data_IF_213981986963
#
_entry.id   IF_213981986963
#
_cell.length_a   1.000
_cell.length_b   1.000
_cell.length_c   1.000
_cell.angle_alpha   90.00
_cell.angle_beta   90.00
_cell.angle_gamma   90.00
#
_symmetry.space_group_name_H-M   'P 1'
#
loop_
_entity.id
_entity.type
_entity.pdbx_description
1 polymer ?
#
# COMPACT_ATOMS: atom_id res chain seq x y z
N UNK A 1 4.48 -0.05 -16.76
CA UNK A 1 3.37 0.83 -17.09
C UNK A 1 3.02 1.54 -15.82
N UNK A 2 3.29 2.40 -15.74
CA UNK A 2 2.46 3.24 -14.63
C UNK A 2 2.11 4.83 -14.11
N UNK A 3 1.05 5.61 -13.78
CA UNK A 3 0.68 6.35 -13.78
C UNK A 3 1.28 7.13 -12.24
N UNK A 4 1.84 6.61 -11.28
CA UNK A 4 2.60 7.38 -10.36
C UNK A 4 3.69 6.96 -10.01
N UNK A 5 4.69 7.99 -9.98
CA UNK A 5 5.84 7.67 -9.13
C UNK A 5 6.11 7.60 -7.36
N UNK A 6 5.63 6.00 -7.56
CA UNK A 6 5.66 5.39 -5.93
C UNK A 6 7.12 4.71 -5.91
N UNK A 7 7.49 4.81 -4.39
CA UNK A 7 8.28 3.52 -3.93
C UNK A 7 8.52 2.09 -4.68
N UNK A 8 6.93 1.96 -4.37
CA UNK A 8 6.76 0.14 -4.74
C UNK A 8 6.72 -0.19 -6.52
N UNK A 9 6.76 1.23 -7.15
CA UNK A 9 6.96 0.96 -8.81
C UNK A 9 8.61 0.98 -9.23
N UNK A 10 9.22 2.05 -8.37
CA UNK A 10 10.58 2.06 -8.79
C UNK A 10 11.19 0.74 -8.20
N UNK A 11 10.54 0.12 -6.89
CA UNK A 11 11.04 -1.27 -6.41
C UNK A 11 10.99 -2.61 -7.80
N UNK A 12 10.15 -2.61 -8.07
CA UNK A 12 9.66 -3.55 -8.84
C UNK A 12 10.01 -3.71 -10.57
N UNK A 13 10.55 -2.24 -10.95
CA UNK A 13 10.96 -2.13 -12.13
C UNK A 13 12.55 -2.21 -11.61
N UNK A 14 13.35 -1.99 -10.39
CA UNK A 14 14.52 -2.41 -10.47
C UNK A 14 14.78 -4.07 -9.82
N UNK A 15 14.18 -4.31 -9.72
CA UNK A 15 13.67 -5.95 -9.58
C UNK A 15 13.46 -6.86 -11.33
N UNK A 16 13.15 -5.96 -12.36
CA UNK A 16 12.33 -6.40 -13.43
C UNK A 16 14.27 -6.09 -13.91
N UNK A 17 14.55 -5.32 -13.49
CA UNK A 17 15.84 -4.60 -14.52
C UNK A 17 17.30 -5.37 -14.58
N UNK A 18 17.12 -6.41 -13.41
CA UNK A 18 18.27 -7.49 -13.10
C UNK A 18 18.02 -8.44 -14.06
N UNK A 19 17.11 -8.85 -14.95
CA UNK A 19 17.15 -9.94 -15.52
C UNK A 19 16.51 -9.42 -17.33
N UNK A 20 15.69 -7.94 -17.40
CA UNK A 20 14.93 -7.34 -18.78
C UNK A 20 15.57 -5.96 -18.78
N UNK A 21 15.62 -5.73 -20.04
CA UNK A 21 15.58 -4.22 -20.49
C UNK A 21 14.56 -4.06 -20.35
N UNK A 22 13.98 -2.96 -19.25
CA UNK A 22 12.99 -2.39 -19.24
C UNK A 22 12.84 -0.87 -19.89
N UNK A 23 12.03 -0.84 -20.26
CA UNK A 23 11.45 0.28 -21.10
C UNK A 23 10.36 1.30 -19.82
N UNK A 24 10.93 2.26 -19.15
CA UNK A 24 9.43 2.61 -18.41
C UNK A 24 8.76 3.80 -18.96
N UNK A 25 7.72 3.56 -19.16
CA UNK A 25 6.26 4.05 -19.75
C UNK A 25 5.32 5.14 -18.40
N UNK A 26 5.80 6.20 -17.98
CA UNK A 26 5.11 7.16 -17.43
C UNK A 26 4.06 7.58 -17.79
N UNK A 27 2.78 7.66 -17.06
CA UNK A 27 1.35 8.03 -17.88
C UNK A 27 0.81 8.58 -16.87
N UNK A 28 1.06 9.79 -16.81
CA UNK A 28 0.39 10.80 -15.40
C UNK A 28 -0.90 11.35 -15.32
N UNK A 29 -1.26 10.97 -16.50
CA UNK A 29 -2.38 11.71 -17.14
C UNK A 29 -3.77 10.92 -16.99
N UNK A 30 -4.82 11.42 -17.38
CA UNK A 30 -6.05 10.61 -17.77
C UNK A 30 -6.64 10.05 -18.97
N UNK A 31 -5.45 10.73 -19.62
CA UNK A 31 -6.09 10.42 -20.92
C UNK A 31 -4.47 9.91 -21.45
N UNK A 32 -4.59 8.05 -21.56
CA UNK A 32 -3.42 7.67 -22.36
C UNK A 32 -2.45 8.34 -23.80
N UNK A 33 -1.40 8.24 -23.86
CA UNK A 33 -0.38 9.26 -25.28
C UNK A 33 -0.02 7.58 -25.93
N UNK A 34 -0.84 7.91 -27.58
CA UNK A 34 -1.27 6.46 -27.83
C UNK A 34 0.23 6.62 -28.30
N UNK A 35 0.63 7.85 -29.09
CA UNK A 35 2.01 8.09 -29.58
C UNK A 35 2.66 7.81 -28.68
N UNK A 36 3.21 7.71 -27.71
CA UNK A 36 3.94 7.07 -26.86
C UNK A 36 4.07 5.82 -26.20
N UNK A 37 2.53 5.39 -26.37
CA UNK A 37 1.90 3.93 -26.13
C UNK A 37 2.27 2.52 -27.14
N UNK A 38 1.96 2.96 -28.45
CA UNK A 38 2.22 1.94 -29.56
C UNK A 38 3.61 1.98 -29.74
N UNK A 39 4.42 2.64 -29.94
CA UNK A 39 5.41 1.83 -30.70
C UNK A 39 6.53 1.40 -29.08
N UNK A 40 6.03 1.64 -27.64
CA UNK A 40 6.97 1.25 -26.87
C UNK A 40 6.24 -0.72 -26.31
N UNK A 41 4.78 -0.57 -27.12
CA UNK A 41 4.29 -2.19 -26.64
C UNK A 41 4.48 -2.82 -28.29
N UNK A 42 4.86 -2.71 -29.56
CA UNK A 42 4.97 -2.90 -30.75
C UNK A 42 6.66 -3.45 -30.46
N UNK A 43 7.63 -2.57 -29.73
CA UNK A 43 8.70 -3.09 -28.95
C UNK A 43 9.00 -4.27 -28.31
N UNK A 44 8.18 -4.07 -27.16
CA UNK A 44 8.24 -4.87 -25.92
C UNK A 44 7.32 -6.06 -26.11
N UNK A 45 8.13 -7.49 -25.18
CA UNK A 45 8.20 -8.93 -25.49
C UNK A 45 7.20 -8.83 -24.32
N UNK A 46 7.19 -8.19 -23.59
CA UNK A 46 5.78 -8.36 -22.38
C UNK A 46 5.55 -6.46 -21.81
N UNK A 47 4.31 -6.77 -21.39
CA UNK A 47 3.43 -5.39 -20.71
C UNK A 47 3.56 -5.40 -19.34
N UNK A 48 4.22 -5.04 -18.79
CA UNK A 48 3.82 -4.82 -16.76
C UNK A 48 3.73 -3.78 -16.63
N UNK A 49 2.53 -3.85 -16.07
CA UNK A 49 1.32 -2.98 -15.40
C UNK A 49 0.87 -2.69 -14.05
N UNK A 50 0.85 -1.35 -13.62
CA UNK A 50 0.88 -0.86 -12.17
C UNK A 50 -1.08 -0.36 -12.33
N UNK A 51 -1.79 -1.27 -11.13
CA UNK A 51 -3.52 -1.35 -11.22
C UNK A 51 -4.03 -0.70 -12.63
N UNK A 52 -4.95 -1.45 -12.85
CA UNK A 52 -5.79 -1.63 -13.80
C UNK A 52 -6.95 -0.48 -13.70
N UNK A 53 -6.34 0.33 -14.00
CA UNK A 53 -7.02 2.02 -14.62
C UNK A 53 -6.51 2.06 -16.25
N UNK A 54 -7.03 3.53 -16.26
CA UNK A 54 -6.82 4.25 -18.13
C UNK A 54 -5.53 4.17 -18.39
N UNK A 55 -4.16 4.53 -18.23
CA UNK A 55 -3.02 4.44 -18.12
C UNK A 55 -2.70 2.94 -18.67
N UNK A 56 -3.54 2.02 -18.24
CA UNK A 56 -2.77 0.56 -18.42
C UNK A 56 -3.85 0.12 -19.72
N UNK A 57 -5.07 0.54 -19.59
CA UNK A 57 -6.11 0.34 -20.59
C UNK A 57 -5.52 0.01 -22.37
N UNK A 58 -4.75 0.47 -22.66
CA UNK A 58 -4.19 1.20 -23.84
C UNK A 58 -3.00 -0.23 -24.23
N UNK A 59 -2.27 0.14 -23.24
CA UNK A 59 -1.39 -0.45 -23.19
C UNK A 59 -1.46 -2.10 -22.95
N UNK A 60 -2.46 -3.04 -22.39
CA UNK A 60 -2.64 -4.40 -21.98
C UNK A 60 -3.56 -4.79 -23.23
N UNK A 61 -4.53 -3.63 -23.77
CA UNK A 61 -5.33 -3.90 -25.08
C UNK A 61 -4.52 -4.08 -25.97
N UNK A 62 -3.38 -3.32 -26.08
CA UNK A 62 -2.57 -3.85 -27.49
C UNK A 62 -1.46 -5.44 -27.43
N UNK A 63 -1.16 -5.26 -25.94
CA UNK A 63 -0.57 -6.77 -25.79
C UNK A 63 -1.47 -7.49 -26.20
N UNK A 64 -2.78 -7.61 -25.69
CA UNK A 64 -3.84 -8.67 -26.00
C UNK A 64 -4.01 -8.71 -27.58
N UNK A 65 -4.66 -7.72 -28.29
CA UNK A 65 -4.44 -7.87 -29.59
C UNK A 65 -3.17 -8.61 -30.53
N UNK A 66 -2.38 -8.24 -30.24
CA UNK A 66 -1.03 -8.50 -30.40
C UNK A 66 -0.61 -10.08 -30.09
N UNK A 67 -1.14 -10.59 -29.38
CA UNK A 67 -0.86 -11.63 -28.61
C UNK A 67 0.21 -11.39 -27.98
N UNK A 68 0.90 -10.61 -27.27
CA UNK A 68 2.39 -10.43 -26.53
C UNK A 68 1.58 -10.49 -25.07
N UNK A 69 2.67 -11.21 -24.44
CA UNK A 69 2.28 -11.66 -22.53
C UNK A 69 1.90 -10.25 -21.61
N UNK A 70 0.95 -10.18 -20.54
CA UNK A 70 1.11 -8.72 -20.12
C UNK A 70 1.01 -9.50 -19.02
N UNK A 71 1.64 -8.90 -17.89
CA UNK A 71 1.71 -8.94 -16.38
C UNK A 71 0.66 -8.06 -15.56
N UNK A 72 -0.60 -7.78 -14.96
CA UNK A 72 -0.87 -6.55 -14.47
C UNK A 72 -0.96 -7.17 -12.84
N UNK A 73 -0.66 -6.11 -12.33
CA UNK A 73 -0.41 -5.27 -10.86
C UNK A 73 -2.10 -4.62 -10.24
N UNK A 74 -2.53 -5.56 -9.66
CA UNK A 74 -3.99 -5.20 -8.94
C UNK A 74 -4.03 -4.79 -7.85
N UNK A 75 -4.68 -4.45 -7.19
CA UNK A 75 -5.11 -4.33 -5.50
C UNK A 75 -5.17 -2.94 -5.04
N UNK A 76 -6.12 -2.52 -4.35
CA UNK A 76 -6.85 -1.54 -3.84
C UNK A 76 -7.74 -0.58 -4.27
N UNK A 77 -7.35 0.89 -4.97
CA UNK A 77 -8.59 1.52 -5.50
C UNK A 77 -9.28 0.68 -6.85
N UNK A 78 -8.43 0.13 -8.08
CA UNK A 78 -9.05 -0.44 -8.72
C UNK A 78 -10.08 -1.65 -8.85
N UNK A 79 -9.70 -1.95 -7.31
CA UNK A 79 -10.59 -3.56 -7.08
C UNK A 79 -11.46 -3.60 -5.84
N UNK A 80 -11.37 -2.05 -4.88
CA UNK A 80 -12.61 -1.61 -4.24
C UNK A 80 -13.56 -1.85 -4.75
N UNK A 81 -14.78 -1.58 -3.73
CA UNK A 81 -16.07 -1.37 -4.02
C UNK A 81 -16.47 -0.65 -2.43
N UNK A 82 -16.50 0.64 -2.10
CA UNK A 82 -16.84 0.94 -0.78
C UNK A 82 -17.72 2.19 -1.18
N UNK A 83 -18.79 2.03 -1.33
CA UNK A 83 -20.16 3.39 -1.54
C UNK A 83 -20.20 4.16 -0.59
N UNK A 84 -19.59 3.87 0.57
CA UNK A 84 -20.37 4.64 1.53
C UNK A 84 -19.35 5.62 1.98
N UNK A 85 -18.21 5.41 1.64
CA UNK A 85 -17.10 6.21 1.13
C UNK A 85 -16.88 7.11 -0.27
N UNK A 86 -17.32 6.42 -1.03
CA UNK A 86 -17.20 6.68 -2.60
C UNK A 86 -15.92 6.48 -3.20
N UNK A 87 -15.36 5.13 -2.77
CA UNK A 87 -13.96 5.15 -3.00
C UNK A 87 -13.96 3.23 -3.81
N UNK A 88 -13.24 3.53 -4.90
CA UNK A 88 -13.11 2.17 -5.23
C UNK A 88 -13.65 2.30 -6.97
N UNK A 89 -13.69 1.60 -7.93
CA UNK A 89 -13.41 1.78 -9.17
C UNK A 89 -14.45 0.38 -9.49
N UNK A 90 -15.13 -0.12 -8.76
CA UNK A 90 -15.97 -1.68 -8.67
C UNK A 90 -17.51 -0.77 -8.12
N UNK A 91 -17.75 0.53 -8.08
CA UNK A 91 -18.42 1.15 -7.31
C UNK A 91 -19.39 1.10 -9.17
N UNK A 92 -19.08 1.29 -10.29
CA UNK A 92 -20.34 0.98 -11.62
C UNK A 92 -18.61 2.28 -12.29
N UNK A 93 -19.82 2.22 -13.26
CA UNK A 93 -19.42 3.28 -14.63
C UNK A 93 -18.42 2.80 -15.63
N UNK A 94 -17.99 3.46 -16.54
CA UNK A 94 -16.65 3.49 -17.17
C UNK A 94 -15.46 2.85 -16.91
N UNK A 95 -15.19 3.62 -15.44
CA UNK A 95 -13.85 3.04 -14.95
C UNK A 95 -14.42 1.64 -14.14
N UNK A 96 -15.72 1.43 -14.17
CA UNK A 96 -15.74 -0.65 -13.19
C UNK A 96 -15.59 -1.14 -14.74
N UNK A 97 -15.95 -0.73 -16.31
CA UNK A 97 -15.90 -1.57 -17.15
C UNK A 97 -14.35 -1.92 -17.84
N UNK A 98 -13.48 -0.64 -17.25
CA UNK A 98 -12.38 -0.47 -18.03
C UNK A 98 -11.00 -1.31 -17.20
N UNK A 99 -11.70 -0.94 -15.99
CA UNK A 99 -10.67 -1.83 -14.42
C UNK A 99 -11.08 -3.84 -15.42
N UNK A 100 -12.31 -4.13 -15.13
CA UNK A 100 -12.86 -5.32 -15.72
C UNK A 100 -11.73 -6.00 -17.09
N UNK A 101 -12.17 -5.05 -17.72
CA UNK A 101 -11.41 -5.30 -19.22
C UNK A 101 -10.04 -5.19 -19.08
N UNK A 102 -9.37 -5.06 -18.64
CA UNK A 102 -7.99 -5.00 -18.09
C UNK A 102 -7.72 -6.19 -17.75
N UNK A 103 -8.53 -6.62 -16.35
CA UNK A 103 -8.20 -7.81 -15.56
C UNK A 103 -8.35 -9.28 -16.50
N UNK A 104 -9.21 -8.82 -17.52
CA UNK A 104 -10.05 -10.06 -18.26
C UNK A 104 -8.38 -10.23 -19.20
N UNK A 105 -8.01 -9.44 -19.61
CA UNK A 105 -7.13 -9.24 -21.40
C UNK A 105 -5.85 -9.63 -20.41
N UNK A 106 -5.33 -9.27 -19.33
CA UNK A 106 -4.30 -9.87 -18.65
C UNK A 106 -3.88 -11.00 -18.50
N UNK A 107 -2.75 -11.35 -19.57
CA UNK A 107 -2.35 -12.55 -18.75
C UNK A 107 -2.11 -13.47 -17.87
N UNK A 108 -1.14 -11.98 -17.13
CA UNK A 108 -1.33 -12.49 -15.33
C UNK A 108 -1.32 -11.52 -14.59
N UNK A 109 -2.48 -12.05 -13.57
CA UNK A 109 -3.04 -10.91 -12.26
C UNK A 109 -2.36 -11.38 -11.29
N UNK A 110 -1.06 -9.92 -10.51
CA UNK A 110 -0.96 -9.94 -8.94
C UNK A 110 -1.49 -9.11 -8.56
N UNK A 111 -1.39 -9.51 -7.23
CA UNK A 111 -1.74 -8.66 -6.10
C UNK A 111 -0.74 -8.93 -4.88
N UNK A 112 -1.03 -7.77 -3.91
CA UNK A 112 -0.19 -7.98 -2.43
C UNK A 112 -0.23 -8.23 -1.62
N UNK A 113 -1.44 -9.58 -1.24
CA UNK A 113 -2.19 -9.36 -0.47
C UNK A 113 -3.27 -10.90 -0.58
N UNK A 114 -3.26 -11.44 0.28
CA UNK A 114 -4.61 -12.50 -0.14
C UNK A 114 -5.84 -12.20 0.33
N UNK A 115 -5.68 -10.69 1.28
CA UNK A 115 -7.17 -10.06 1.30
C UNK A 115 -7.51 -9.57 -0.16
N UNK A 116 -6.54 -8.80 -0.31
CA UNK A 116 -6.62 -8.29 -2.23
C UNK A 116 -7.40 -9.18 -2.81
N UNK A 117 -6.52 -10.43 -2.96
CA UNK A 117 -7.37 -11.48 -3.80
C UNK A 117 -8.59 -12.07 -3.71
N UNK A 118 -8.97 -12.09 -2.34
CA UNK A 118 -10.34 -12.30 -2.58
C UNK A 118 -10.98 -10.90 -2.42
N UNK A 119 -10.93 -9.82 -1.90
CA UNK A 119 -11.91 -8.30 -2.51
C UNK A 119 -11.46 -8.43 -4.60
N UNK A 120 -10.50 -8.86 -4.83
CA UNK A 120 -10.62 -8.80 -6.38
C UNK A 120 -11.57 -10.03 -6.95
N UNK A 121 -11.86 -11.61 -6.28
CA UNK A 121 -12.98 -12.48 -6.63
C UNK A 121 -14.25 -11.52 -6.00
N UNK A 122 -14.20 -11.07 -5.09
CA UNK A 122 -16.31 -10.47 -4.50
C UNK A 122 -16.47 -9.41 -5.40
N UNK A 123 -15.31 -8.89 -5.64
CA UNK A 123 -15.67 -7.11 -6.54
C UNK A 123 -15.87 -7.17 -7.80
N UNK A 124 -15.48 -8.72 -8.31
CA UNK A 124 -15.04 -8.46 -9.80
C UNK A 124 -15.34 -9.99 -10.62
N UNK A 125 -15.56 -10.21 -11.79
CA UNK A 125 -15.49 -11.75 -12.30
C UNK A 125 -14.45 -12.67 -12.38
N UNK A 126 -13.61 -12.23 -11.92
CA UNK A 126 -11.98 -12.49 -12.08
C UNK A 126 -11.99 -14.00 -11.03
N UNK A 127 -12.08 -15.14 -11.46
CA UNK A 127 -12.03 -15.96 -10.13
C UNK A 127 -10.38 -15.62 -9.16
N UNK A 128 -10.61 -16.29 -7.93
CA UNK A 128 -9.29 -16.20 -7.37
C UNK A 128 -8.25 -16.94 -7.68
N UNK A 129 -8.07 -18.16 -8.53
CA UNK A 129 -7.25 -18.90 -8.96
C UNK A 129 -6.32 -18.17 -10.13
N UNK A 130 -7.08 -17.10 -10.86
CA UNK A 130 -6.18 -16.49 -11.62
C UNK A 130 -5.17 -15.46 -10.98
N UNK A 131 -5.37 -14.96 -9.76
CA UNK A 131 -4.59 -13.68 -9.28
C UNK A 131 -3.72 -14.68 -8.33
N UNK A 132 -2.34 -14.49 -8.85
CA UNK A 132 -1.13 -14.58 -8.18
C UNK A 132 -0.54 -13.82 -6.67
N UNK A 133 -0.65 -14.32 -5.30
CA UNK A 133 -0.60 -13.16 -4.60
C UNK A 133 1.19 -13.26 -4.63
N UNK A 134 1.96 -11.58 -4.52
CA UNK A 134 3.23 -12.17 -4.49
C UNK A 134 2.96 -10.90 -3.30
N UNK A 135 3.41 -10.67 -2.02
CA UNK A 135 3.75 -9.46 -1.28
C UNK A 135 4.57 -8.62 -1.32
N UNK A 136 4.04 -7.50 -1.19
CA UNK A 136 5.06 -6.10 -1.18
C UNK A 136 6.56 -6.90 -0.16
N UNK A 137 7.84 -6.45 -1.09
CA UNK A 137 8.87 -6.40 -0.09
C UNK A 137 9.35 -5.06 0.14
N UNK A 138 9.52 -5.08 2.02
CA UNK A 138 9.60 -3.98 2.28
C UNK A 138 11.16 -3.90 3.05
N UNK A 139 12.00 -2.63 2.07
CA UNK A 139 13.08 -2.19 2.38
C UNK A 139 13.62 -1.56 3.48
N UNK A 140 14.81 -2.37 4.31
CA UNK A 140 15.21 -1.83 5.45
C UNK A 140 16.55 -1.05 5.46
N UNK A 141 15.88 0.22 5.47
CA UNK A 141 17.08 1.07 5.92
C UNK A 141 17.40 1.22 6.93
N UNK A 142 17.03 0.88 7.98
CA UNK A 142 17.31 0.86 9.63
C UNK A 142 18.58 0.91 10.33
N UNK A 143 18.94 -0.25 9.76
CA UNK A 143 19.96 -1.68 10.52
C UNK A 143 19.80 -1.60 11.66
N UNK A 144 20.60 -1.46 12.78
CA UNK A 144 20.76 -0.93 13.84
C UNK A 144 19.29 -0.14 14.50
N UNK A 145 18.60 -0.94 15.45
CA UNK A 145 17.84 0.40 16.09
C UNK A 145 17.78 0.83 17.91
N UNK A 146 17.38 1.69 18.12
CA UNK A 146 17.83 2.46 19.38
C UNK A 146 16.89 0.66 20.45
N UNK A 147 17.41 0.81 21.96
CA UNK A 147 16.62 -0.35 22.55
C UNK A 147 15.09 0.20 22.62
N UNK A 148 14.06 -0.59 22.54
CA UNK A 148 12.78 -0.15 22.99
C UNK A 148 12.00 0.54 24.24
N UNK A 149 13.09 0.43 25.33
CA UNK A 149 12.95 1.72 26.30
C UNK A 149 13.94 2.93 26.27
N UNK A 150 14.45 2.86 25.05
CA UNK A 150 14.86 4.39 24.26
C UNK A 150 13.57 5.50 24.01
N UNK A 151 12.60 4.72 23.55
CA UNK A 151 11.49 5.28 22.32
C UNK A 151 10.65 5.95 23.03
N UNK A 152 10.60 7.56 22.51
CA UNK A 152 9.82 8.22 23.10
C UNK A 152 8.19 7.99 23.28
N UNK A 153 7.28 8.38 24.22
CA UNK A 153 6.00 7.90 23.97
C UNK A 153 5.32 9.17 22.69
N UNK A 154 6.02 8.77 21.67
CA UNK A 154 5.53 8.88 20.46
C UNK A 154 4.48 8.51 19.53
N UNK A 155 3.20 9.07 19.23
CA UNK A 155 2.53 8.25 18.21
C UNK A 155 2.53 9.22 16.66
N UNK A 156 2.84 8.33 16.19
CA UNK A 156 2.72 8.78 14.30
C UNK A 156 1.85 8.37 13.44
N UNK A 157 1.53 9.34 12.61
CA UNK A 157 1.02 8.41 11.29
C UNK A 157 1.94 9.36 10.24
N UNK A 158 1.78 8.50 8.49
CA UNK A 158 2.03 9.18 7.91
C UNK A 158 1.19 9.22 6.17
N UNK A 159 1.10 10.10 5.80
CA UNK A 159 0.05 10.05 4.74
C UNK A 159 -0.12 11.46 3.96
N UNK A 160 -0.56 11.88 2.30
CA UNK A 160 -1.03 12.86 2.06
C UNK A 160 -2.52 13.00 2.80
N UNK A 161 -2.56 14.21 3.29
CA UNK A 161 -4.04 14.83 3.46
C UNK A 161 -4.74 15.36 2.08
N UNK A 162 -5.45 14.73 1.97
CA UNK A 162 -6.53 14.87 0.78
C UNK A 162 -8.09 14.67 1.07
N UNK A 163 -8.90 15.68 1.17
CA UNK A 163 -10.29 15.56 1.69
C UNK A 163 -10.85 14.59 1.52
N UNK A 164 -11.06 14.34 0.30
CA UNK A 164 -11.30 12.53 -0.05
C UNK A 164 -11.16 11.85 0.63
N UNK A 165 -9.91 11.61 1.04
CA UNK A 165 -9.48 10.25 1.86
C UNK A 165 -9.13 10.15 3.29
N UNK A 166 -9.35 11.75 3.61
CA UNK A 166 -9.31 11.53 5.12
C UNK A 166 -10.22 10.50 5.97
N UNK A 167 -11.50 10.36 5.89
CA UNK A 167 -11.89 9.27 6.15
C UNK A 167 -11.73 7.85 6.01
N UNK A 168 -11.13 7.69 4.44
CA UNK A 168 -10.97 6.37 4.28
C UNK A 168 -9.62 5.82 4.93
N UNK A 169 -8.90 7.16 5.22
CA UNK A 169 -6.95 6.89 5.52
C UNK A 169 -7.30 6.91 7.50
N UNK A 170 -8.43 7.49 7.69
CA UNK A 170 -8.75 7.45 9.50
C UNK A 170 -7.48 8.83 10.22
N UNK A 171 -7.23 9.68 9.15
CA UNK A 171 -6.57 10.96 9.64
C UNK A 171 -7.17 11.57 10.54
N UNK A 172 -8.44 11.94 10.30
CA UNK A 172 -9.02 13.03 11.53
C UNK A 172 -9.50 12.17 13.00
N UNK A 173 -9.59 10.99 13.24
CA UNK A 173 -9.35 9.83 14.27
C UNK A 173 -8.15 9.86 14.84
N UNK A 174 -7.07 9.90 13.99
CA UNK A 174 -5.85 10.13 14.97
C UNK A 174 -5.62 11.08 15.78
N UNK A 175 -5.55 12.48 14.27
CA UNK A 175 -5.92 13.97 15.48
C UNK A 175 -6.81 13.97 16.61
N UNK A 176 -8.14 13.62 16.88
CA UNK A 176 -8.83 13.76 17.46
C UNK A 176 -8.44 12.91 18.75
N UNK A 177 -7.74 11.58 18.37
CA UNK A 177 -7.61 10.91 19.93
C UNK A 177 -6.57 11.21 20.40
N UNK A 178 -5.63 12.52 20.39
CA UNK A 178 -4.67 13.07 20.85
C UNK A 178 -5.44 13.73 21.78
N UNK A 179 -6.53 13.76 22.07
CA UNK A 179 -6.71 14.59 23.08
C UNK A 179 -7.24 14.17 24.32
N UNK A 180 -7.43 12.53 24.12
CA UNK A 180 -7.22 11.55 25.15
C UNK A 180 -6.53 10.74 25.98
N UNK A 181 -4.66 11.46 25.34
CA UNK A 181 -3.94 11.36 25.45
C UNK A 181 -2.86 12.28 25.56
N UNK A 182 -3.39 13.41 26.28
CA UNK A 182 -2.38 14.71 26.72
C UNK A 182 -0.73 14.75 26.87
N UNK A 183 -0.73 13.64 27.62
CA UNK A 183 0.61 12.91 28.00
C UNK A 183 1.12 12.75 26.90
N UNK A 184 1.09 12.18 25.50
CA UNK A 184 1.31 11.72 24.59
C UNK A 184 1.45 12.32 23.08
N UNK A 185 2.95 12.73 22.76
CA UNK A 185 3.02 13.09 21.54
C UNK A 185 2.35 12.46 20.21
N UNK A 186 1.92 13.44 19.15
CA UNK A 186 1.16 13.13 17.90
C UNK A 186 1.86 13.94 17.09
N UNK A 187 2.13 13.51 16.29
CA UNK A 187 3.14 13.59 15.14
C UNK A 187 2.37 13.21 13.68
N UNK A 188 1.63 14.11 12.75
CA UNK A 188 1.08 13.93 11.39
C UNK A 188 2.03 14.27 10.62
N UNK A 189 3.23 12.95 9.93
CA UNK A 189 4.05 13.41 8.70
C UNK A 189 3.25 13.29 7.34
N UNK A 190 3.34 14.53 6.59
CA UNK A 190 2.57 14.58 5.19
C UNK A 190 2.15 15.53 4.73
N UNK A 191 2.45 15.96 3.45
CA UNK A 191 1.87 17.24 2.87
C UNK A 191 0.28 16.92 2.80
N UNK A 192 -0.43 18.71 2.86
CA UNK A 192 -1.71 18.69 2.48
C UNK A 192 -1.52 19.31 1.35
N UNK A 193 -2.88 18.75 0.43
CA UNK A 193 -2.63 19.04 -1.31
C UNK A 193 -3.78 19.80 -1.46
N UNK A 194 -5.42 20.39 -0.19
CA UNK A 194 -6.33 21.14 -0.47
C UNK A 194 -6.31 21.22 1.05
N UNK A 195 -7.49 21.94 1.36
CA UNK A 195 -7.98 22.55 2.66
C UNK A 195 -8.26 21.37 3.81
N UNK A 196 -7.68 20.13 3.41
CA UNK A 196 -7.78 19.25 4.73
C UNK A 196 -7.11 19.04 5.81
N UNK A 197 -5.57 20.17 5.44
CA UNK A 197 -4.53 20.25 6.16
C UNK A 197 -5.05 21.30 7.56
N UNK A 198 -5.55 22.12 6.68
CA UNK A 198 -6.69 23.71 7.79
C UNK A 198 -7.71 22.62 8.77
N UNK A 199 -8.61 22.27 8.15
CA UNK A 199 -9.58 21.26 9.22
C UNK A 199 -9.31 20.25 10.16
N UNK A 200 -7.72 19.50 9.62
CA UNK A 200 -7.67 19.01 10.65
C UNK A 200 -6.86 19.43 11.94
N UNK A 201 -5.92 20.74 11.82
CA UNK A 201 -5.86 21.70 12.62
C UNK A 201 -6.64 22.26 13.70
N UNK A 202 -7.53 22.38 13.26
CA UNK A 202 -8.97 22.99 13.64
C UNK A 202 -9.58 22.25 14.81
N UNK A 203 -9.52 20.85 14.43
CA UNK A 203 -9.67 19.60 15.19
C UNK A 203 -8.54 19.47 16.45
N UNK A 204 -7.09 19.73 15.59
CA UNK A 204 -6.09 19.16 16.75
C UNK A 204 -5.90 19.64 18.21
N UNK A 205 -5.74 18.85 19.08
CA UNK A 205 -5.44 18.75 20.38
C UNK A 205 -4.06 19.36 20.76
N UNK A 206 -3.36 20.27 21.56
CA UNK A 206 -2.10 20.84 21.65
C UNK A 206 -0.91 19.96 21.55
N UNK A 207 -1.24 18.61 21.93
CA UNK A 207 -0.06 17.52 21.74
C UNK A 207 0.11 17.36 20.14
N UNK A 208 -0.67 17.70 19.59
CA UNK A 208 -0.42 17.05 18.07
C UNK A 208 0.39 17.92 16.89
N UNK A 209 1.16 17.72 16.30
CA UNK A 209 2.27 18.23 15.42
C UNK A 209 1.61 18.31 13.87
N UNK A 210 1.59 18.80 13.15
CA UNK A 210 1.79 18.42 11.74
C UNK A 210 3.28 19.23 11.05
N UNK A 211 4.34 18.04 10.50
CA UNK A 211 5.69 18.45 9.84
C UNK A 211 5.50 18.74 8.29
N UNK A 212 4.29 18.80 8.02
CA UNK A 212 4.44 18.69 6.46
C UNK A 212 5.04 17.39 5.58
N UNK A 213 5.61 17.83 4.73
CA UNK A 213 6.23 16.79 3.69
C UNK A 213 7.88 16.86 4.44
N UNK A 214 8.62 15.18 4.38
CA UNK A 214 9.88 15.12 4.97
C UNK A 214 10.62 14.68 4.10
N UNK A 215 12.12 14.64 4.14
CA UNK A 215 12.44 14.54 3.35
C UNK A 215 13.18 12.27 3.90
N UNK A 216 13.46 11.65 2.96
CA UNK A 216 13.62 10.28 3.73
C UNK A 216 14.12 9.96 4.89
N UNK A 217 15.04 10.82 5.03
CA UNK A 217 16.30 10.87 6.66
C UNK A 217 15.49 11.22 7.50
N UNK A 218 14.53 12.27 7.25
CA UNK A 218 13.85 12.98 8.80
C UNK A 218 12.60 12.01 8.94
N UNK A 219 12.11 11.21 7.89
CA UNK A 219 11.06 10.39 8.40
C UNK A 219 11.61 8.97 8.90
N UNK A 220 12.72 8.43 8.97
CA UNK A 220 13.94 7.69 8.92
C UNK A 220 13.81 7.96 10.74
N UNK A 221 14.08 9.23 10.61
CA UNK A 221 14.79 9.87 12.37
C UNK A 221 13.23 9.69 13.00
N UNK A 222 12.22 10.36 12.35
CA UNK A 222 11.11 10.21 13.50
C UNK A 222 10.54 8.54 13.79
N UNK A 223 10.54 8.05 12.36
CA UNK A 223 10.29 6.47 12.56
C UNK A 223 11.49 5.81 14.22
N UNK A 224 12.86 5.96 14.25
CA UNK A 224 13.80 5.46 15.11
C UNK A 224 12.95 5.83 16.47
N UNK A 225 12.40 7.12 16.47
CA UNK A 225 11.90 8.00 18.17
C UNK A 225 10.67 7.54 18.22
N UNK A 226 9.81 7.32 17.24
CA UNK A 226 8.07 6.85 17.85
C UNK A 226 7.68 5.57 18.34
N UNK A 227 7.39 5.47 19.56
CA UNK A 227 7.04 4.30 19.70
C UNK A 227 5.87 3.28 19.20
N UNK A 228 4.47 4.25 18.81
CA UNK A 228 3.89 4.25 17.92
C UNK A 228 3.22 4.59 16.54
N UNK A 229 2.99 3.11 15.56
CA UNK A 229 2.43 4.07 14.37
C UNK A 229 0.86 3.52 14.73
N UNK A 230 0.10 5.02 13.92
CA UNK A 230 -1.47 4.24 13.79
C UNK A 230 -2.06 4.94 12.32
N UNK A 231 -2.56 3.70 11.93
CA UNK A 231 -3.25 3.72 10.66
C UNK A 231 -4.55 3.22 10.63
N UNK A 232 -5.51 4.45 11.11
CA UNK A 232 -7.24 4.03 11.33
C UNK A 232 -7.70 3.52 9.89
N UNK A 233 -6.82 3.39 9.24
CA UNK A 233 -7.69 3.04 7.61
C UNK A 233 -8.70 2.51 7.69
N UNK A 234 -9.77 2.66 6.50
CA UNK A 234 -11.45 1.95 6.46
C UNK A 234 -10.54 0.69 5.14
N UNK A 235 -9.48 1.12 4.16
CA UNK A 235 -9.24 -0.18 3.23
C UNK A 235 -7.72 0.28 2.86
N UNK A 236 -7.03 -0.60 2.86
CA UNK A 236 -5.77 -0.71 2.94
C UNK A 236 -5.43 -2.13 1.50
N UNK A 237 -4.68 -1.80 0.56
CA UNK A 237 -4.42 -3.38 0.10
C UNK A 237 -3.20 -3.91 0.33
N UNK A 238 -1.99 -3.46 0.93
CA UNK A 238 -1.12 -4.06 1.92
C UNK A 238 -0.81 -3.06 3.29
N UNK A 239 -1.04 -2.18 2.87
CA UNK A 239 -0.30 -0.84 4.28
C UNK A 239 1.52 -0.78 3.99
N UNK A 240 2.33 -0.17 3.06
CA UNK A 240 3.14 -0.19 3.41
C UNK A 240 3.87 0.81 4.47
N UNK A 241 3.50 1.69 4.71
CA UNK A 241 3.58 2.83 5.66
C UNK A 241 3.32 1.98 7.38
N UNK A 242 2.70 1.05 7.31
CA UNK A 242 2.24 0.17 8.27
C UNK A 242 3.46 -0.67 8.73
N UNK A 243 4.12 -1.47 7.07
CA UNK A 243 5.45 -2.55 7.14
C UNK A 243 6.33 -1.19 7.60
N UNK A 244 7.13 -0.10 6.64
CA UNK A 244 8.01 0.49 7.24
C UNK A 244 8.50 0.74 8.85
N UNK A 245 7.40 1.50 8.99
CA UNK A 245 7.02 1.69 10.70
C UNK A 245 7.04 0.74 11.77
N UNK A 246 6.72 -0.57 11.20
CA UNK A 246 7.15 -1.47 12.17
C UNK A 246 8.39 -2.39 11.81
N UNK A 247 9.16 -1.80 10.47
CA UNK A 247 10.58 -2.19 10.42
C UNK A 247 11.63 -1.52 11.08
N UNK A 248 11.19 0.23 11.53
CA UNK A 248 11.53 0.93 12.57
C UNK A 248 11.33 0.55 13.99
N UNK A 249 10.70 -0.27 14.36
CA UNK A 249 10.17 -0.77 15.14
C UNK A 249 9.18 -0.17 16.25
N UNK A 250 7.99 0.54 15.36
CA UNK A 250 7.21 0.90 15.76
C UNK A 250 5.81 0.02 15.88
N UNK A 251 5.43 0.42 17.48
CA UNK A 251 4.32 -0.83 17.45
C UNK A 251 3.24 -0.36 16.42
N UNK A 252 2.30 -1.19 15.66
CA UNK A 252 1.31 -0.32 14.93
C UNK A 252 0.45 -0.54 15.85
N UNK A 253 -0.61 0.14 15.75
CA UNK A 253 -2.31 0.60 16.30
C UNK A 253 -2.95 0.51 14.63
N UNK A 254 -3.39 0.01 14.19
CA UNK A 254 -4.47 -0.41 13.04
C UNK A 254 -5.94 -0.94 12.92
N UNK A 255 -6.95 -0.55 11.65
CA UNK A 255 -8.16 -1.22 12.04
C UNK A 255 -8.08 -2.50 11.52
N UNK A 256 -8.76 -3.48 12.36
CA UNK A 256 -8.85 -4.94 12.41
C UNK A 256 -9.43 -5.34 11.12
N UNK A 257 -9.24 -4.26 9.77
CA UNK A 257 -9.96 -4.56 8.41
C UNK A 257 -8.93 -4.65 7.37
N UNK A 258 -9.44 -5.47 6.05
CA UNK A 258 -8.78 -5.35 4.97
C UNK A 258 -7.07 -6.18 4.93
N UNK A 259 -6.58 -5.80 4.45
CA UNK A 259 -4.97 -6.31 4.47
C UNK A 259 -3.84 -6.13 5.47
N UNK A 260 -4.95 -5.53 6.80
CA UNK A 260 -4.08 -5.02 8.07
C UNK A 260 -3.59 -6.32 8.95
N UNK A 261 -4.74 -6.84 9.31
CA UNK A 261 -4.46 -8.22 9.88
C UNK A 261 -3.61 -9.40 9.27
N UNK A 262 -3.23 -9.41 8.22
CA UNK A 262 -2.20 -10.11 7.67
C UNK A 262 -1.00 -9.67 7.71
N UNK A 263 -0.65 -8.19 7.68
CA UNK A 263 0.73 -7.35 7.70
C UNK A 263 0.79 -7.65 9.12
N UNK A 264 -0.17 -7.17 10.32
CA UNK A 264 0.51 -6.74 11.98
C UNK A 264 0.24 -8.05 12.53
N UNK A 265 -0.38 -8.74 12.39
CA UNK A 265 -0.83 -10.45 12.67
C UNK A 265 -0.53 -9.84 14.54
N UNK A 266 -0.23 -11.00 15.55
CA UNK A 266 -0.19 -10.83 16.61
C UNK A 266 0.94 -9.21 16.98
N UNK A 267 1.63 -8.71 16.03
CA UNK A 267 2.49 -8.16 16.74
C UNK A 267 2.51 -6.20 16.48
N UNK A 268 1.47 -6.03 17.09
CA UNK A 268 0.35 -4.97 17.16
C UNK A 268 -0.63 -4.82 17.56
N UNK A 269 -1.89 -3.77 17.62
CA UNK A 269 -3.26 -3.55 18.52
C UNK A 269 -3.84 -3.32 16.75
N UNK A 270 -5.09 -4.02 16.87
CA UNK A 270 -6.28 -4.02 16.33
C UNK A 270 -7.40 -3.51 16.51
N UNK A 271 -7.95 -2.32 15.85
CA UNK A 271 -8.90 -1.89 16.03
C UNK A 271 -10.48 -1.81 15.53
N UNK A 272 -11.60 -1.81 16.18
CA UNK A 272 -12.68 -2.51 16.07
C UNK A 272 -13.65 -1.21 15.47
N UNK A 273 -13.15 -0.12 15.60
CA UNK A 273 -13.19 1.13 15.56
C UNK A 273 -12.68 2.48 15.05
N UNK A 274 -13.30 3.36 14.42
CA UNK A 274 -12.26 4.62 14.33
C UNK A 274 -12.75 5.44 15.04
N UNK A 275 -13.50 5.27 16.38
CA UNK A 275 -14.10 6.28 17.46
C UNK A 275 -12.85 6.90 17.61
N UNK A 276 -12.30 7.96 18.13
CA UNK A 276 -11.07 8.35 18.58
C UNK A 276 -10.84 8.19 20.23
N UNK A 277 -11.62 7.38 20.67
CA UNK A 277 -11.72 6.83 21.70
C UNK A 277 -10.89 5.46 21.92
N UNK A 278 -11.64 4.77 21.22
CA UNK A 278 -11.13 3.36 20.63
C UNK A 278 -9.67 3.69 19.99
N UNK A 279 -9.53 4.56 19.16
CA UNK A 279 -7.74 5.04 18.95
C UNK A 279 -6.98 5.25 19.68
N UNK A 280 -7.63 5.59 20.39
CA UNK A 280 -6.35 6.29 21.73
C UNK A 280 -6.27 5.53 22.93
N UNK A 281 -7.16 4.45 22.90
CA UNK A 281 -7.21 3.18 24.02
C UNK A 281 -6.00 2.35 23.39
N UNK A 282 -6.41 2.34 22.17
CA UNK A 282 -5.21 1.20 21.09
C UNK A 282 -3.81 1.73 21.37
N UNK A 283 -3.77 3.07 21.23
CA UNK A 283 -2.13 3.73 21.54
C UNK A 283 -1.68 3.37 22.56
N UNK A 284 -2.51 3.53 23.88
CA UNK A 284 -2.58 3.20 25.41
C UNK A 284 -1.95 1.92 25.49
N UNK A 285 -2.56 1.39 25.00
CA UNK A 285 -2.75 -0.17 24.96
C UNK A 285 -0.78 -0.31 24.08
N UNK A 286 -0.63 -0.21 23.27
CA UNK A 286 0.35 -0.23 22.38
C UNK A 286 2.21 0.31 23.20
N UNK A 287 1.15 1.14 23.90
CA UNK A 287 2.72 2.44 24.88
C UNK A 287 2.68 0.93 26.20
N UNK A 288 2.12 0.22 26.55
CA UNK A 288 1.90 -0.49 28.18
C UNK A 288 2.43 -1.77 27.14
N UNK A 289 3.07 -2.34 26.14
CA UNK A 289 3.54 -3.50 25.40
C UNK A 289 5.14 -4.00 26.42
N UNK A 290 5.80 -2.53 26.68
CA UNK A 290 7.12 -3.04 26.56
C UNK A 290 7.85 -3.10 25.31
N UNK A 291 9.46 -3.38 26.07
CA UNK A 291 10.17 -3.04 25.03
C UNK A 291 9.90 -3.91 24.12
N UNK A 292 10.09 -5.68 24.57
CA UNK A 292 9.98 -6.57 23.20
C UNK A 292 8.59 -6.56 22.40
N UNK A 293 7.83 -5.03 22.42
CA UNK A 293 7.22 -5.49 21.44
C UNK A 293 7.40 -4.42 19.65
N UNK A 294 8.24 -3.95 20.36
CA UNK A 294 9.05 -3.26 19.17
C UNK A 294 9.95 -3.80 18.49
N UNK A 295 11.07 -5.30 19.00
CA UNK A 295 11.37 -6.40 18.29
C UNK A 295 10.43 -7.49 17.63
N UNK A 296 9.60 -7.34 18.14
CA UNK A 296 8.02 -8.17 17.43
C UNK A 296 8.02 -7.42 16.09
N UNK A 297 7.00 -6.46 16.09
CA UNK A 297 6.83 -5.86 15.03
C UNK A 297 7.68 -5.79 13.71
N UNK A 298 9.35 -5.57 14.59
CA UNK A 298 10.11 -5.26 13.31
C UNK A 298 10.52 -6.79 12.64
N UNK A 299 10.81 -7.75 13.50
CA UNK A 299 10.57 -9.35 13.39
C UNK A 299 9.77 -9.85 11.96
N UNK A 300 8.11 -9.29 12.90
CA UNK A 300 6.88 -9.20 11.67
C UNK A 300 7.42 -9.54 10.31
N UNK A 301 7.82 -8.16 10.23
CA UNK A 301 7.74 -7.85 8.93
C UNK A 301 9.42 -8.25 7.86
N UNK A 302 10.48 -8.64 8.53
CA UNK A 302 11.58 -8.87 8.21
C UNK A 302 11.34 -10.41 7.59
N UNK A 303 10.68 -11.19 8.92
CA UNK A 303 10.47 -12.90 8.06
C UNK A 303 9.80 -12.67 7.46
N UNK A 304 8.55 -12.17 7.53
CA UNK A 304 7.10 -12.61 6.72
C UNK A 304 7.48 -11.82 5.29
N UNK A 305 7.93 -10.52 4.76
CA UNK A 305 7.96 -9.46 4.17
C UNK A 305 9.01 -9.21 3.32
N UNK A 306 9.92 -10.02 3.41
CA UNK A 306 11.36 -9.47 2.80
C UNK A 306 11.51 -9.10 1.48
N UNK A 307 12.50 -8.38 0.75
CA UNK A 307 12.72 -8.11 -0.62
C UNK A 307 13.34 -9.16 -0.79
N UNK A 308 13.55 -9.88 -0.64
CA UNK A 308 14.33 -11.59 -1.65
C UNK A 308 12.51 -12.15 -2.26
N UNK A 309 11.58 -12.43 -1.28
CA UNK A 309 10.38 -12.94 -1.61
C UNK A 309 9.12 -12.33 -2.56
N UNK A 310 10.00 -10.78 -2.25
CA UNK A 310 9.25 -9.83 -3.92
C UNK A 310 9.53 -10.28 -4.98
N UNK A 311 11.02 -10.24 -4.49
CA UNK A 311 12.50 -10.47 -6.22
C UNK A 311 11.51 -11.25 -6.91
N UNK A 312 11.90 -12.48 -6.13
CA UNK A 312 11.61 -13.85 -7.03
C UNK A 312 9.80 -14.35 -7.22
N UNK A 313 9.10 -13.90 -6.36
CA UNK A 313 7.42 -13.98 -6.68
C UNK A 313 7.43 -12.97 -8.51
N UNK A 314 8.13 -11.52 -8.38
CA UNK A 314 7.92 -10.90 -9.26
C UNK A 314 8.56 -11.73 -11.32
N UNK A 315 10.01 -11.94 -10.49
CA UNK A 315 10.70 -12.55 -11.54
C UNK A 315 10.07 -14.04 -12.07
N UNK A 316 9.28 -14.53 -11.22
CA UNK A 316 8.68 -15.90 -11.73
C UNK A 316 7.71 -16.08 -12.16
N UNK A 317 6.54 -14.29 -11.99
CA UNK A 317 5.71 -14.05 -12.71
C UNK A 317 6.08 -14.07 -14.31
N UNK A 318 6.94 -13.38 -14.24
CA UNK A 318 7.33 -12.89 -15.81
C UNK A 318 7.95 -13.64 -16.64
N UNK A 319 8.52 -14.53 -16.04
CA UNK A 319 8.82 -16.26 -16.75
C UNK A 319 8.02 -16.43 -17.37
N UNK A 320 6.97 -17.07 -16.17
CA UNK A 320 5.60 -17.88 -16.19
C UNK A 320 4.94 -17.10 -17.70
N UNK A 321 4.97 -15.85 -17.58
CA UNK A 321 4.07 -15.01 -18.65
C UNK A 321 4.71 -15.45 -19.78
N UNK A 322 6.07 -14.79 -19.92
CA UNK A 322 6.71 -14.94 -20.92
C UNK A 322 7.09 -16.56 -21.91
N UNK A 323 7.12 -17.57 -20.88
CA UNK A 323 6.84 -19.09 -21.49
C UNK A 323 5.58 -19.37 -22.28
N UNK A 324 4.71 -18.84 -21.93
CA UNK A 324 3.13 -19.06 -22.13
C UNK A 324 2.24 -20.51 -21.41
N UNK A 325 3.52 -20.78 -20.30
CA UNK A 325 2.49 -21.53 -18.86
C UNK A 325 1.77 -21.21 -18.68
N UNK A 326 0.54 -21.92 -18.39
CA UNK A 326 -0.87 -21.59 -18.14
C UNK A 326 -0.56 -21.26 -16.27
N UNK A 327 -1.80 -20.75 -16.40
CA UNK A 327 -1.85 -20.23 -14.68
C UNK A 327 -1.23 -21.55 -13.52
N UNK A 328 -0.55 -21.41 -12.82
CA UNK A 328 0.13 -22.69 -11.49
C UNK A 328 -1.52 -22.26 -10.94
N UNK A 329 -2.08 -23.21 -10.70
CA UNK A 329 -2.77 -23.20 -9.30
C UNK A 329 -2.46 -22.72 -8.04
N UNK A 330 -2.58 -22.44 -7.49
CA UNK A 330 -2.39 -22.18 -5.71
C UNK A 330 -1.40 -22.42 -5.16
N UNK A 331 -0.21 -21.78 -5.61
CA UNK A 331 1.15 -21.26 -4.58
C UNK A 331 0.53 -20.07 -4.06
N UNK A 332 0.30 -20.00 -2.70
CA UNK A 332 0.55 -18.79 -1.75
C UNK A 332 2.26 -19.01 -1.28
N UNK A 333 2.89 -17.94 -1.28
CA UNK A 333 4.32 -18.28 -0.30
C UNK A 333 4.03 -17.19 0.45
#
# INVERSE_FOLDING_TARGET
>A
VHSRKASFVAIDRAILAEEYAVEDLYQPGRVPNPLKIVPAVMRADLVFGWFASWHTFLPVTLAWLMRKPSVQIVGGFDTANMPDIGYGYQQGGLRRWASRWIMRRASRLVTNSSYSREEIAANTPIPPERVTVVHHGVPDPFGALPPGDEREPLAITVGHLVKTTLMQKGHQPFVEAARHLPGVRFVFVGQAHDDAGEHLRELAAPNVEFTGWLSDEDLEAIYRRASVYVQASRHEGFGLAVAEAMLAGCVPVVMNVTAMPEVVADAGILLDSQDPEVVAAGVRRALDLGPDAHDRARRRILDTFPMEGRREGILRVVREALSGAGPVPGTSI
#
